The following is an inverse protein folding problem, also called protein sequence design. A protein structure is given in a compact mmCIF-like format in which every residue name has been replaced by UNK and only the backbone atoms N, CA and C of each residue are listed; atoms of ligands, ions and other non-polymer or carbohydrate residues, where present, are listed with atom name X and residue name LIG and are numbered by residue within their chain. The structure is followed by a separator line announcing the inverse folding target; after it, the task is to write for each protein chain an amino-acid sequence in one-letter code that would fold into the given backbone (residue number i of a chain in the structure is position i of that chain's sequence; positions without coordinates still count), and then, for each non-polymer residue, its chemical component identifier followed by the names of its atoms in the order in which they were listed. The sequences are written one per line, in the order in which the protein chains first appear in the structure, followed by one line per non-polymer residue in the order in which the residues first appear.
data_IF_445379434475
#
_entry.id   IF_445379434475
#
_cell.length_a   1.000
_cell.length_b   1.000
_cell.length_c   1.000
_cell.angle_alpha   90.00
_cell.angle_beta   90.00
_cell.angle_gamma   90.00
#
_symmetry.space_group_name_H-M   'P 1'
#
loop_
_entity.id
_entity.type
_entity.pdbx_description
1 polymer ?
#
# COMPACT_ATOMS: atom_id res chain seq x y z
N UNK A 1 52.45 63.19 9.32
CA UNK A 1 52.38 61.66 9.71
C UNK A 1 50.88 62.04 10.36
N UNK A 2 49.99 61.68 9.30
CA UNK A 2 48.89 60.96 9.73
C UNK A 2 48.42 59.51 9.47
N UNK A 3 47.99 59.03 10.03
CA UNK A 3 47.74 57.35 9.53
C UNK A 3 45.72 57.12 9.61
N UNK A 4 45.68 57.86 8.37
CA UNK A 4 43.98 57.40 8.22
C UNK A 4 43.66 55.47 8.01
N UNK A 5 43.03 55.00 9.32
CA UNK A 5 42.16 53.97 8.45
C UNK A 5 41.18 53.61 8.01
N UNK A 6 40.89 53.43 6.86
CA UNK A 6 39.75 53.15 6.26
C UNK A 6 38.95 52.20 6.47
N UNK A 7 37.98 51.84 7.31
CA UNK A 7 37.76 50.61 7.52
C UNK A 7 36.35 50.52 6.00
N UNK A 8 36.49 49.30 5.08
CA UNK A 8 36.16 48.86 4.14
C UNK A 8 35.24 47.73 4.68
N UNK A 9 33.78 48.48 4.82
CA UNK A 9 32.49 47.81 4.99
C UNK A 9 32.33 46.82 3.57
N UNK A 10 32.15 45.99 3.21
CA UNK A 10 32.03 44.80 2.17
C UNK A 10 30.78 44.61 2.56
N UNK A 11 29.66 45.26 1.78
CA UNK A 11 29.02 44.49 1.78
C UNK A 11 28.25 43.77 0.76
N UNK A 12 27.91 42.49 1.21
CA UNK A 12 27.69 40.92 0.46
C UNK A 12 25.90 41.42 -0.11
N UNK A 13 26.13 41.70 -1.12
CA UNK A 13 24.50 42.11 -1.78
C UNK A 13 24.80 40.46 -2.11
N UNK A 14 23.59 39.76 -1.24
CA UNK A 14 23.43 38.70 -2.06
C UNK A 14 22.41 38.75 -3.21
N UNK A 15 22.83 38.66 -4.43
CA UNK A 15 22.04 38.76 -5.54
C UNK A 15 20.54 37.17 -5.29
N UNK A 16 19.57 37.47 -4.71
CA UNK A 16 18.81 36.61 -5.12
C UNK A 16 18.55 37.21 -6.37
N UNK A 17 19.31 35.69 -7.75
CA UNK A 17 18.49 35.36 -8.76
C UNK A 17 17.23 34.87 -8.34
N UNK A 18 15.95 35.75 -8.65
CA UNK A 18 14.70 34.78 -8.58
C UNK A 18 14.60 33.80 -9.91
N UNK A 19 14.95 32.87 -9.85
CA UNK A 19 14.57 31.92 -11.09
C UNK A 19 13.18 32.03 -11.81
N UNK A 20 13.37 33.05 -12.56
CA UNK A 20 12.32 33.52 -13.94
C UNK A 20 11.55 32.66 -14.13
N UNK A 21 10.65 32.00 -13.92
CA UNK A 21 9.68 31.39 -14.93
C UNK A 21 10.01 31.27 -16.32
N UNK A 22 11.04 30.33 -16.88
CA UNK A 22 10.97 30.40 -17.98
C UNK A 22 9.76 29.64 -18.04
N UNK A 23 8.63 30.42 -19.03
CA UNK A 23 7.48 29.79 -19.78
C UNK A 23 8.60 30.78 -21.24
N UNK A 24 9.22 29.77 -21.48
CA UNK A 24 9.86 29.13 -22.79
C UNK A 24 8.90 28.30 -23.20
N UNK A 25 8.52 28.64 -24.45
CA UNK A 25 7.34 27.90 -25.58
C UNK A 25 8.06 26.41 -25.69
N UNK A 26 9.42 25.88 -24.88
CA UNK A 26 9.35 24.43 -25.40
C UNK A 26 8.73 23.75 -24.43
N UNK A 27 8.27 22.53 -24.94
CA UNK A 27 7.94 21.73 -24.42
C UNK A 27 8.91 20.79 -23.19
N UNK A 28 9.07 21.23 -22.39
CA UNK A 28 10.46 21.10 -21.83
C UNK A 28 10.48 20.50 -20.02
N UNK A 29 11.23 19.79 -19.71
CA UNK A 29 11.42 19.26 -18.11
C UNK A 29 11.89 20.48 -17.59
N UNK A 30 11.37 21.05 -16.30
CA UNK A 30 12.36 22.37 -15.50
C UNK A 30 13.53 21.38 -15.03
N UNK A 31 14.70 22.43 -15.14
CA UNK A 31 15.96 21.85 -14.57
C UNK A 31 16.07 21.54 -12.99
N UNK A 32 14.85 22.79 -12.36
CA UNK A 32 15.01 22.25 -11.10
C UNK A 32 14.65 20.43 -10.71
N UNK A 33 13.61 19.54 -11.58
CA UNK A 33 13.34 18.54 -11.61
C UNK A 33 14.39 17.31 -11.03
N UNK A 34 15.17 17.86 -12.00
CA UNK A 34 16.50 17.06 -12.56
C UNK A 34 17.29 17.40 -11.22
N UNK A 35 17.59 18.41 -10.49
CA UNK A 35 18.64 18.86 -10.04
C UNK A 35 18.06 18.20 -8.27
N UNK A 36 16.97 18.47 -8.01
CA UNK A 36 16.02 17.90 -6.74
C UNK A 36 15.38 16.51 -7.27
N UNK A 37 15.77 15.57 -7.93
CA UNK A 37 15.74 14.36 -8.15
C UNK A 37 16.11 13.46 -6.97
N UNK A 38 15.21 12.59 -6.73
CA UNK A 38 16.08 11.42 -5.37
C UNK A 38 17.06 10.82 -6.07
N UNK A 39 17.74 10.24 -5.00
CA UNK A 39 19.26 9.54 -5.09
C UNK A 39 18.69 8.23 -4.31
N UNK A 40 18.63 7.12 -5.36
CA UNK A 40 18.00 5.39 -4.79
C UNK A 40 19.31 5.09 -4.28
N UNK A 41 19.68 4.76 -2.92
CA UNK A 41 20.40 3.45 -2.53
C UNK A 41 20.06 2.19 -2.59
N UNK A 42 20.15 1.34 -3.91
CA UNK A 42 19.65 0.27 -3.78
C UNK A 42 20.31 -1.12 -2.68
N UNK A 43 19.85 -1.96 -2.01
CA UNK A 43 20.18 -2.34 -1.07
C UNK A 43 21.54 -3.26 -1.99
N UNK A 44 22.48 -3.78 -1.22
CA UNK A 44 23.67 -4.58 -1.08
C UNK A 44 23.54 -5.69 -1.60
N UNK A 45 22.67 -6.62 -1.67
CA UNK A 45 22.09 -7.87 -1.15
C UNK A 45 20.96 -8.03 -2.14
N UNK A 46 20.21 -7.19 -2.46
CA UNK A 46 19.33 -7.27 -3.79
C UNK A 46 19.98 -7.68 -4.63
N UNK A 47 19.20 -8.60 -5.81
CA UNK A 47 19.52 -9.14 -6.96
C UNK A 47 19.13 -8.49 -8.22
N UNK A 48 17.51 -8.00 -7.50
CA UNK A 48 16.24 -7.27 -8.59
C UNK A 48 16.83 -5.74 -9.01
N UNK A 49 17.62 -5.57 -9.75
CA UNK A 49 18.03 -4.18 -10.03
C UNK A 49 16.70 -3.24 -10.92
N UNK A 50 16.88 -2.12 -11.26
CA UNK A 50 15.87 -1.45 -11.50
C UNK A 50 15.96 -1.80 -13.41
N UNK A 51 14.98 -1.88 -13.77
CA UNK A 51 14.45 -2.83 -15.47
C UNK A 51 13.80 -1.95 -16.47
N UNK A 52 14.51 -2.23 -17.60
CA UNK A 52 14.01 -1.91 -18.85
C UNK A 52 12.55 -2.09 -18.91
N UNK A 53 11.81 -0.74 -19.27
CA UNK A 53 10.23 -0.95 -19.74
C UNK A 53 9.97 -1.64 -21.08
N UNK A 54 11.03 -1.80 -21.93
CA UNK A 54 10.35 -2.50 -23.28
C UNK A 54 11.11 -3.85 -23.18
N UNK A 55 12.80 -3.97 -22.43
CA UNK A 55 12.52 -5.67 -22.53
C UNK A 55 11.68 -6.44 -21.38
N UNK A 56 10.87 -5.72 -20.52
CA UNK A 56 9.84 -5.86 -19.73
C UNK A 56 8.53 -6.73 -20.77
N UNK A 57 8.03 -5.71 -21.23
CA UNK A 57 7.40 -6.13 -22.25
C UNK A 57 7.72 -6.99 -23.29
N UNK A 58 8.65 -7.33 -23.92
CA UNK A 58 9.52 -8.01 -25.39
C UNK A 58 9.48 -9.51 -24.43
N UNK A 59 9.61 -9.31 -23.19
CA UNK A 59 9.59 -10.76 -22.18
C UNK A 59 8.22 -11.38 -21.44
N UNK A 60 7.20 -11.10 -22.25
CA UNK A 60 6.02 -11.09 -21.57
C UNK A 60 5.15 -11.60 -22.49
N UNK A 61 4.05 -12.08 -22.16
CA UNK A 61 2.88 -12.81 -22.94
C UNK A 61 1.55 -11.79 -22.74
N UNK A 62 0.69 -11.12 -23.15
CA UNK A 62 -0.63 -10.93 -22.67
C UNK A 62 -1.48 -11.59 -22.37
N UNK A 63 -2.23 -12.27 -21.85
CA UNK A 63 -3.33 -12.97 -21.19
C UNK A 63 -3.99 -12.50 -20.54
N UNK A 64 -5.50 -13.07 -20.85
CA UNK A 64 -7.05 -12.96 -20.57
C UNK A 64 -7.31 -14.26 -20.16
N UNK A 65 -7.90 -14.18 -18.69
CA UNK A 65 -8.42 -15.52 -18.23
C UNK A 65 -7.20 -16.32 -18.22
N UNK A 66 -5.66 -16.19 -18.20
CA UNK A 66 -4.43 -16.82 -18.26
C UNK A 66 -4.40 -17.43 -18.90
N UNK A 67 -5.42 -16.74 -20.27
CA UNK A 67 -5.08 -17.75 -21.81
C UNK A 67 -4.49 -16.50 -22.65
N UNK A 68 -3.45 -16.48 -23.58
CA UNK A 68 -2.61 -15.86 -24.37
C UNK A 68 -4.05 -15.51 -25.22
N UNK A 69 -4.04 -14.23 -25.67
CA UNK A 69 -4.65 -13.53 -26.22
C UNK A 69 -4.21 -13.09 -27.63
N UNK A 70 -5.74 -14.20 -28.82
CA UNK A 70 -5.31 -14.37 -30.06
C UNK A 70 -5.13 -13.29 -30.98
N UNK A 71 -4.59 -13.47 -32.03
CA UNK A 71 -4.74 -12.39 -33.31
C UNK A 71 -3.70 -10.67 -32.69
N UNK A 72 -3.29 -11.16 -31.78
CA UNK A 72 -2.36 -9.80 -31.65
C UNK A 72 -1.12 -9.46 -32.33
N UNK A 73 -0.96 -8.33 -33.12
CA UNK A 73 0.32 -7.77 -33.40
C UNK A 73 1.22 -8.11 -32.28
N UNK A 74 2.64 -7.64 -32.86
CA UNK A 74 3.55 -7.14 -31.94
C UNK A 74 3.44 -5.63 -30.60
N UNK A 75 3.34 -6.11 -29.67
CA UNK A 75 3.09 -5.39 -28.98
C UNK A 75 4.30 -4.48 -28.17
N UNK A 76 4.73 -3.22 -27.83
CA UNK A 76 5.87 -2.59 -27.32
C UNK A 76 5.42 -1.13 -26.56
N UNK A 77 5.92 -0.55 -26.28
CA UNK A 77 5.88 0.90 -25.31
C UNK A 77 4.68 1.71 -26.60
N UNK A 78 5.08 2.19 -27.67
CA UNK A 78 4.09 2.69 -28.53
C UNK A 78 2.86 2.23 -28.50
N UNK A 79 2.68 1.07 -27.99
CA UNK A 79 0.77 0.62 -28.27
C UNK A 79 0.50 -0.72 -27.77
N UNK A 80 1.56 -0.22 -26.41
CA UNK A 80 0.79 -1.15 -25.24
C UNK A 80 -0.70 -1.38 -24.80
N UNK A 81 -1.17 0.10 -24.79
CA UNK A 81 -2.64 0.47 -24.57
C UNK A 81 -3.58 -0.19 -25.28
N UNK A 82 -3.48 -0.45 -25.96
CA UNK A 82 -4.16 -1.15 -27.44
C UNK A 82 -4.45 -2.48 -26.74
N UNK A 83 -4.33 -3.31 -26.34
CA UNK A 83 -4.52 -4.11 -25.34
C UNK A 83 -5.63 -4.29 -24.04
N UNK A 84 -5.95 -2.62 -24.30
CA UNK A 84 -6.99 -1.92 -23.13
C UNK A 84 -8.50 -2.70 -23.68
N UNK A 85 -8.98 -3.16 -25.19
CA UNK A 85 -9.45 -2.99 -25.61
C UNK A 85 -9.68 -4.71 -26.13
N UNK A 86 -9.19 -5.41 -25.25
CA UNK A 86 -9.40 -6.98 -25.30
C UNK A 86 -10.30 -7.17 -24.32
N UNK A 87 -9.32 -6.51 -22.73
CA UNK A 87 -10.01 -6.99 -21.18
C UNK A 87 -9.56 -6.19 -20.05
N UNK A 88 -9.37 -4.71 -20.81
CA UNK A 88 -9.05 -3.40 -19.91
C UNK A 88 -8.35 -4.24 -18.72
N UNK A 89 -8.47 -3.83 -17.76
CA UNK A 89 -7.66 -4.22 -16.45
C UNK A 89 -7.54 -5.63 -15.65
N UNK A 90 -8.12 -6.96 -16.82
CA UNK A 90 -7.87 -7.97 -16.16
C UNK A 90 -7.01 -8.64 -17.39
N UNK A 91 -6.47 -7.81 -18.47
CA UNK A 91 -5.56 -8.13 -19.35
C UNK A 91 -3.70 -8.40 -18.58
N UNK A 92 -3.36 -9.38 -18.69
CA UNK A 92 -1.71 -9.31 -17.47
C UNK A 92 -0.37 -9.58 -18.41
N UNK A 93 0.86 -8.87 -18.31
CA UNK A 93 2.10 -8.96 -19.09
C UNK A 93 2.20 -10.66 -18.20
N UNK A 94 1.97 -11.66 -18.62
CA UNK A 94 2.19 -12.70 -17.93
C UNK A 94 3.72 -13.15 -18.54
N UNK A 95 4.95 -13.71 -18.15
CA UNK A 95 6.41 -13.91 -17.98
C UNK A 95 6.15 -15.07 -19.15
N UNK A 96 7.20 -15.15 -19.78
CA UNK A 96 7.01 -15.97 -20.91
C UNK A 96 8.01 -17.48 -20.60
N UNK A 97 8.99 -17.15 -19.30
CA UNK A 97 9.45 -18.65 -18.56
C UNK A 97 9.03 -18.09 -17.39
N UNK A 98 9.68 -19.43 -16.51
CA UNK A 98 8.98 -19.47 -15.10
C UNK A 98 10.05 -18.21 -14.13
N UNK A 99 9.79 -17.42 -13.59
CA UNK A 99 9.99 -16.55 -12.96
C UNK A 99 11.15 -16.66 -11.64
N UNK A 100 11.09 -18.16 -11.25
CA UNK A 100 11.80 -18.74 -10.30
C UNK A 100 12.85 -19.12 -11.02
N UNK A 101 13.25 -19.60 -12.24
CA UNK A 101 14.34 -19.76 -12.72
C UNK A 101 15.36 -18.63 -12.72
N UNK A 102 14.77 -17.30 -12.69
CA UNK A 102 15.66 -15.96 -12.47
C UNK A 102 16.18 -15.73 -13.57
N UNK A 103 15.26 -15.77 -14.66
CA UNK A 103 15.83 -15.10 -16.48
C UNK A 103 16.40 -13.97 -16.43
N UNK A 104 17.41 -13.81 -17.22
CA UNK A 104 18.19 -12.25 -17.34
C UNK A 104 17.75 -10.89 -17.35
N UNK A 105 16.47 -10.77 -17.87
CA UNK A 105 15.58 -10.16 -17.83
C UNK A 105 15.10 -9.33 -16.87
N UNK A 106 15.32 -10.54 -15.64
CA UNK A 106 14.17 -10.13 -14.39
C UNK A 106 15.32 -9.43 -13.42
N UNK A 107 16.54 -9.89 -13.71
CA UNK A 107 17.06 -9.27 -12.82
C UNK A 107 17.79 -7.29 -12.87
N UNK A 108 17.32 -7.08 -14.11
CA UNK A 108 17.76 -5.68 -14.44
C UNK A 108 18.91 -5.04 -14.77
N UNK A 109 19.36 -3.69 -14.80
CA UNK A 109 20.23 -3.56 -14.91
C UNK A 109 21.13 -2.80 -13.75
N UNK A 110 22.32 -3.12 -13.17
CA UNK A 110 22.69 -2.50 -12.10
C UNK A 110 23.22 -0.81 -12.15
N UNK A 111 23.53 0.14 -11.73
CA UNK A 111 24.22 1.39 -11.96
C UNK A 111 25.51 1.43 -12.05
N UNK A 112 26.01 2.20 -12.50
CA UNK A 112 27.76 2.58 -12.59
C UNK A 112 27.87 3.32 -10.96
N UNK A 113 29.29 3.09 -10.97
CA UNK A 113 29.90 3.86 -9.60
C UNK A 113 29.52 5.82 -9.76
N UNK A 114 28.90 6.32 -10.98
CA UNK A 114 28.06 7.90 -10.41
C UNK A 114 26.52 7.45 -10.79
N UNK A 115 26.28 6.31 -11.15
CA UNK A 115 24.74 5.80 -10.68
C UNK A 115 23.76 5.70 -11.88
N UNK A 116 24.10 6.06 -13.15
CA UNK A 116 24.07 5.56 -14.29
C UNK A 116 23.47 4.24 -14.73
N UNK A 117 22.46 3.95 -15.11
CA UNK A 117 22.08 3.12 -16.23
C UNK A 117 22.16 3.39 -17.66
N UNK A 118 23.04 2.28 -18.44
CA UNK A 118 23.35 2.62 -19.41
C UNK A 118 22.63 2.26 -20.73
N UNK A 119 21.83 1.38 -20.83
CA UNK A 119 21.42 0.20 -21.82
C UNK A 119 19.76 0.23 -21.50
N UNK A 120 19.38 0.43 -20.07
CA UNK A 120 17.92 0.17 -19.48
C UNK A 120 17.31 1.82 -19.42
N UNK A 121 16.12 2.06 -19.54
CA UNK A 121 15.08 3.03 -19.11
C UNK A 121 14.07 2.55 -18.02
N UNK A 122 14.68 2.90 -17.41
CA UNK A 122 14.11 1.79 -15.61
C UNK A 122 12.51 3.11 -15.14
N UNK A 123 13.33 4.16 -15.46
CA UNK A 123 12.58 5.21 -15.18
C UNK A 123 11.74 5.99 -15.75
N UNK A 124 10.26 6.91 -15.23
CA UNK A 124 9.46 7.04 -15.92
C UNK A 124 9.52 8.86 -15.02
N UNK A 125 9.51 10.06 -15.41
CA UNK A 125 9.42 11.33 -14.90
C UNK A 125 8.10 11.96 -15.18
N UNK A 126 7.01 12.20 -14.56
CA UNK A 126 5.50 12.69 -14.58
C UNK A 126 5.50 13.87 -13.58
N UNK A 127 5.13 14.70 -14.63
CA UNK A 127 4.71 16.24 -14.12
C UNK A 127 3.37 16.21 -14.13
N UNK A 128 3.08 16.79 -12.81
CA UNK A 128 1.96 17.25 -12.49
C UNK A 128 1.68 18.36 -11.94
N UNK A 129 1.00 19.20 -13.49
CA UNK A 129 0.95 20.60 -12.73
C UNK A 129 -0.11 21.60 -12.15
N UNK A 130 0.03 21.39 -10.87
CA UNK A 130 -1.47 21.74 -10.20
C UNK A 130 -1.88 23.10 -9.94
N UNK A 131 -0.72 24.37 -10.28
CA UNK A 131 -1.17 25.41 -10.60
C UNK A 131 0.35 26.31 -11.35
N UNK A 132 0.42 27.23 -12.09
CA UNK A 132 1.39 27.93 -12.31
C UNK A 132 2.54 27.89 -11.54
N UNK A 133 2.71 27.73 -10.15
CA UNK A 133 3.51 28.03 -9.27
C UNK A 133 3.58 26.29 -8.75
N UNK A 134 3.08 25.62 -8.34
CA UNK A 134 2.93 24.30 -7.94
C UNK A 134 3.15 22.96 -8.56
N UNK A 135 3.92 22.40 -8.93
CA UNK A 135 4.40 21.21 -9.41
C UNK A 135 4.58 20.05 -8.99
N UNK A 136 3.74 18.53 -8.65
CA UNK A 136 4.43 17.63 -8.47
C UNK A 136 5.14 17.04 -9.79
N UNK A 137 6.69 16.48 -9.56
CA UNK A 137 7.00 15.58 -10.14
C UNK A 137 7.37 14.35 -9.51
N UNK A 138 6.91 13.42 -10.40
CA UNK A 138 6.63 12.14 -10.26
C UNK A 138 7.80 10.89 -10.30
N UNK A 139 8.62 10.38 -10.28
CA UNK A 139 9.86 9.64 -10.14
C UNK A 139 9.60 8.38 -9.92
N UNK A 140 8.81 7.96 -11.14
CA UNK A 140 8.48 6.00 -11.14
C UNK A 140 9.81 5.52 -11.73
N UNK A 141 9.90 4.04 -10.52
CA UNK A 141 10.82 3.40 -10.72
C UNK A 141 10.35 1.54 -11.46
N UNK A 142 10.61 1.33 -12.29
CA UNK A 142 10.58 0.26 -13.04
C UNK A 142 11.54 -1.14 -12.45
N UNK A 143 10.58 -2.22 -11.38
CA UNK A 143 11.74 -3.84 -11.52
C UNK A 143 11.05 -4.41 -12.69
N UNK A 144 11.73 -4.98 -12.75
CA UNK A 144 10.78 -6.63 -13.24
C UNK A 144 10.29 -7.91 -12.73
N UNK A 145 10.51 -7.58 -11.44
CA UNK A 145 10.32 -8.49 -10.37
C UNK A 145 10.58 -7.77 -9.06
N UNK A 146 9.62 -8.43 -8.23
CA UNK A 146 9.21 -8.05 -7.13
C UNK A 146 9.73 -8.79 -5.95
N UNK A 147 10.69 -9.42 -5.41
CA UNK A 147 10.96 -10.34 -4.40
C UNK A 147 10.28 -10.17 -2.83
N UNK A 148 9.26 -10.51 -2.67
CA UNK A 148 8.41 -9.98 -1.12
C UNK A 148 9.46 -10.81 -0.01
N UNK A 149 8.76 -10.31 1.01
CA UNK A 149 9.27 -10.52 2.49
C UNK A 149 9.63 -12.12 2.38
N UNK A 150 10.50 -12.18 3.01
CA UNK A 150 11.02 -13.81 3.38
C UNK A 150 10.14 -14.18 4.86
N UNK A 151 10.01 -15.10 5.28
CA UNK A 151 8.96 -15.59 6.35
C UNK A 151 10.01 -15.45 7.75
N UNK A 152 10.97 -15.04 7.83
CA UNK A 152 12.06 -14.92 8.60
C UNK A 152 11.63 -13.04 9.07
N UNK A 153 11.17 -12.47 8.25
CA UNK A 153 10.63 -11.01 8.10
C UNK A 153 9.84 -10.47 8.97
N UNK A 154 8.98 -11.03 10.04
CA UNK A 154 8.05 -10.68 10.79
C UNK A 154 8.84 -10.36 12.36
N UNK A 155 7.90 -9.57 13.00
CA UNK A 155 8.48 -9.36 14.28
C UNK A 155 7.62 -10.50 15.07
N UNK A 156 8.63 -10.42 16.17
CA UNK A 156 8.05 -11.05 17.76
C UNK A 156 6.74 -10.59 18.30
N UNK A 157 5.48 -11.25 18.43
CA UNK A 157 5.41 -12.51 18.35
C UNK A 157 4.77 -13.24 17.11
N UNK A 158 4.82 -12.40 16.36
CA UNK A 158 3.91 -12.87 14.80
C UNK A 158 4.66 -13.98 13.66
N UNK A 159 5.72 -13.40 14.29
CA UNK A 159 6.89 -14.83 13.55
C UNK A 159 6.15 -16.13 14.64
N UNK A 160 6.44 -16.05 15.32
CA UNK A 160 5.67 -17.56 16.29
C UNK A 160 4.42 -18.26 14.98
N UNK A 161 3.56 -17.89 15.15
CA UNK A 161 2.49 -18.07 14.51
C UNK A 161 2.60 -18.41 12.79
N UNK A 162 4.00 -17.46 12.03
CA UNK A 162 4.26 -17.56 10.77
C UNK A 162 4.78 -19.23 10.65
N UNK A 163 5.99 -18.55 11.20
CA UNK A 163 7.47 -19.94 11.24
C UNK A 163 6.94 -21.53 11.73
N UNK A 164 5.47 -22.13 11.15
CA UNK A 164 5.64 -23.51 11.68
C UNK A 164 6.24 -24.68 10.29
N UNK A 165 6.68 -25.81 11.45
CA UNK A 165 7.51 -26.88 10.15
C UNK A 165 7.38 -26.92 9.13
N UNK A 166 6.63 -26.33 7.94
CA UNK A 166 5.99 -26.60 6.66
C UNK A 166 6.70 -25.63 5.99
N UNK A 167 6.94 -24.25 6.68
CA UNK A 167 7.65 -23.45 5.47
C UNK A 167 9.19 -23.22 5.65
N UNK A 168 9.59 -23.62 4.22
CA UNK A 168 10.81 -23.73 4.32
C UNK A 168 11.72 -22.47 4.69
N UNK A 169 12.56 -22.00 5.23
CA UNK A 169 13.71 -20.90 5.20
C UNK A 169 13.99 -20.33 3.58
N UNK A 170 13.73 -19.32 3.37
CA UNK A 170 14.72 -18.62 1.97
C UNK A 170 13.08 -18.63 0.97
N UNK A 171 11.74 -18.95 1.53
CA UNK A 171 10.63 -18.78 0.49
C UNK A 171 10.19 -17.62 0.93
N UNK A 172 10.06 -16.96 -0.14
CA UNK A 172 9.83 -14.79 0.12
C UNK A 172 7.92 -14.98 -0.69
N UNK A 173 7.16 -14.51 0.05
CA UNK A 173 5.90 -14.48 0.03
C UNK A 173 5.60 -12.90 -0.56
N UNK A 174 4.50 -12.69 -0.95
CA UNK A 174 4.18 -11.24 -2.30
C UNK A 174 4.45 -11.68 -3.42
N UNK A 175 5.95 -12.52 -4.26
CA UNK A 175 6.22 -11.94 -5.17
C UNK A 175 5.76 -11.87 -6.22
N UNK A 176 5.57 -11.15 -7.26
CA UNK A 176 5.29 -10.86 -8.33
C UNK A 176 6.07 -10.21 -9.75
N UNK A 177 6.07 -10.53 -10.94
CA UNK A 177 6.50 -10.29 -11.77
C UNK A 177 5.92 -8.93 -12.26
N UNK A 178 7.02 -7.58 -13.02
CA UNK A 178 6.35 -6.58 -12.91
C UNK A 178 6.55 -5.93 -11.11
N UNK A 179 6.66 -4.54 -11.20
CA UNK A 179 6.52 -3.34 -9.83
C UNK A 179 6.79 -2.23 -10.28
N UNK A 180 6.04 -1.50 -9.75
CA UNK A 180 5.85 -0.42 -9.92
C UNK A 180 6.13 0.40 -8.05
N UNK A 181 7.34 1.11 -8.30
CA UNK A 181 7.92 1.75 -6.63
C UNK A 181 7.83 3.43 -7.60
N UNK A 182 8.08 4.55 -6.62
CA UNK A 182 8.14 5.57 -6.81
C UNK A 182 8.62 6.96 -5.39
N UNK A 183 9.07 7.93 -6.13
CA UNK A 183 9.36 9.36 -5.18
C UNK A 183 8.10 10.59 -5.71
N UNK A 184 7.60 11.52 -5.35
CA UNK A 184 7.17 12.14 -5.62
C UNK A 184 8.13 13.67 -4.86
N UNK A 185 8.33 14.48 -5.57
CA UNK A 185 8.75 15.78 -4.86
C UNK A 185 7.57 17.16 -5.27
N UNK A 186 7.55 17.64 -4.41
CA UNK A 186 6.41 19.22 -4.65
C UNK A 186 7.40 20.26 -4.32
N UNK A 187 7.16 20.96 -5.85
CA UNK A 187 7.70 22.26 -6.10
C UNK A 187 7.03 23.37 -5.48
N UNK A 188 7.04 24.15 -5.04
CA UNK A 188 6.89 25.47 -5.02
C UNK A 188 7.48 26.58 -6.13
N UNK A 189 6.92 27.13 -6.84
CA UNK A 189 7.81 28.39 -7.77
C UNK A 189 9.15 27.63 -7.87
N UNK A 190 9.43 26.07 -8.46
CA UNK A 190 10.53 25.68 -8.43
C UNK A 190 11.33 25.33 -7.18
N UNK A 191 10.97 25.42 -5.86
CA UNK A 191 11.35 25.12 -5.08
C UNK A 191 10.62 23.57 -4.40
N UNK A 192 11.92 22.99 -3.80
CA UNK A 192 11.33 21.81 -3.04
C UNK A 192 10.54 22.19 -1.71
N UNK A 193 9.29 21.37 -1.72
CA UNK A 193 8.54 21.92 -0.33
C UNK A 193 8.31 20.84 0.61
N UNK A 194 8.07 19.78 -0.56
CA UNK A 194 8.22 18.21 0.39
C UNK A 194 8.40 17.05 -0.57
N UNK A 195 8.83 15.87 0.05
CA UNK A 195 9.09 14.66 -0.68
C UNK A 195 8.02 13.55 0.05
N UNK A 196 7.32 12.38 -1.54
CA UNK A 196 6.96 11.17 -0.87
C UNK A 196 7.55 9.92 -1.23
N UNK A 197 7.67 8.86 -0.24
CA UNK A 197 8.18 7.71 0.05
C UNK A 197 7.11 6.66 -0.01
N UNK A 198 7.02 6.17 -1.84
CA UNK A 198 6.34 4.62 -1.91
C UNK A 198 6.62 3.67 -0.91
N UNK A 199 5.86 2.75 -0.18
CA UNK A 199 5.96 1.72 0.40
C UNK A 199 4.67 0.66 0.14
N UNK A 200 5.06 0.03 -0.46
CA UNK A 200 4.24 -1.07 -1.10
C UNK A 200 2.74 -0.08 -1.56
N UNK A 201 1.44 -0.68 -0.78
CA UNK A 201 0.33 -0.09 -1.49
C UNK A 201 0.41 1.52 -0.63
N UNK A 202 1.10 1.86 -0.01
CA UNK A 202 0.62 3.07 0.33
C UNK A 202 1.89 4.33 0.79
N UNK A 203 2.32 4.81 1.38
CA UNK A 203 3.56 5.81 1.47
C UNK A 203 3.63 6.97 2.76
N UNK A 204 5.09 7.47 2.48
CA UNK A 204 4.67 8.57 3.77
C UNK A 204 5.68 9.51 3.18
N UNK A 205 4.69 10.96 3.49
CA UNK A 205 5.58 12.37 2.88
C UNK A 205 5.80 13.08 4.04
N UNK A 206 6.96 13.84 3.78
CA UNK A 206 7.70 14.81 4.60
C UNK A 206 8.06 16.41 4.13
N UNK A 207 7.96 17.31 4.86
CA UNK A 207 8.40 18.75 4.59
C UNK A 207 9.66 18.38 4.16
N UNK A 208 10.31 19.54 3.08
CA UNK A 208 11.41 19.08 2.55
C UNK A 208 12.60 19.65 3.84
N UNK A 209 12.56 20.28 4.67
CA UNK A 209 13.08 20.55 6.03
C UNK A 209 13.00 19.59 6.82
N UNK A 210 12.19 18.63 7.12
CA UNK A 210 12.05 17.62 7.72
C UNK A 210 13.08 17.12 8.21
N UNK A 211 13.58 16.85 10.07
CA UNK A 211 14.79 16.01 10.02
C UNK A 211 14.50 14.62 10.09
N UNK A 212 13.81 13.86 9.48
CA UNK A 212 13.85 12.49 9.20
C UNK A 212 14.02 12.38 7.68
N UNK A 213 14.42 13.30 6.97
CA UNK A 213 15.03 13.05 5.79
C UNK A 213 16.11 13.48 5.51
N UNK A 214 17.02 13.12 4.52
CA UNK A 214 18.60 13.18 4.05
C UNK A 214 18.40 14.16 2.83
N UNK A 215 19.14 15.44 2.57
CA UNK A 215 19.47 16.03 1.60
C UNK A 215 20.95 16.02 1.43
N UNK A 216 20.98 15.29 0.40
CA UNK A 216 22.47 15.28 -0.21
C UNK A 216 22.68 15.90 -1.51
N UNK A 217 23.31 17.43 -1.67
CA UNK A 217 23.86 17.72 -2.91
C UNK A 217 22.27 18.64 -3.09
N UNK A 218 21.24 18.79 -2.47
CA UNK A 218 20.02 19.22 -3.19
C UNK A 218 18.79 18.20 -3.28
N UNK A 219 19.33 17.22 -3.00
CA UNK A 219 18.72 15.83 -4.18
C UNK A 219 18.08 14.64 -2.70
N UNK A 220 16.92 13.95 -2.30
CA UNK A 220 16.39 14.27 -1.06
C UNK A 220 17.01 12.50 -1.22
N UNK A 221 17.59 11.51 -0.42
CA UNK A 221 18.42 10.35 -0.14
C UNK A 221 16.94 9.82 0.19
N UNK A 222 17.54 8.44 -0.93
CA UNK A 222 16.06 7.54 -0.83
C UNK A 222 16.73 5.73 -0.67
N UNK A 223 16.42 4.96 0.33
CA UNK A 223 17.03 3.55 0.59
C UNK A 223 15.70 3.15 0.16
N UNK A 224 16.04 1.96 -0.98
CA UNK A 224 15.05 0.87 -1.47
C UNK A 224 15.14 -0.33 -0.43
N UNK A 225 14.30 -1.11 -0.36
CA UNK A 225 14.13 -2.20 0.42
C UNK A 225 14.69 -3.64 -0.80
N UNK A 226 15.32 -4.25 -0.11
CA UNK A 226 15.76 -5.43 -0.77
C UNK A 226 14.09 -6.65 -1.13
N UNK A 227 14.24 -6.63 -2.31
CA UNK A 227 13.40 -7.34 -2.78
C UNK A 227 12.26 -6.44 -3.33
N UNK A 228 11.90 -6.22 -2.11
CA UNK A 228 9.85 -5.29 -2.02
C UNK A 228 10.30 -3.90 -2.73
N UNK A 229 10.94 -3.68 -2.78
CA UNK A 229 11.73 -1.74 -3.52
C UNK A 229 10.78 -1.15 -2.92
N UNK A 230 10.38 -1.13 -1.74
CA UNK A 230 9.55 -0.15 -1.18
C UNK A 230 10.88 1.41 -0.32
N UNK A 231 10.54 2.37 -0.61
CA UNK A 231 11.48 3.35 -0.49
C UNK A 231 11.24 3.91 1.07
N UNK A 232 12.37 4.33 1.37
CA UNK A 232 12.56 4.06 2.80
C UNK A 232 13.53 5.97 3.25
N UNK A 233 13.43 6.78 4.26
CA UNK A 233 14.25 7.88 3.81
C UNK A 233 15.23 6.90 5.03
N UNK A 234 15.34 6.60 5.57
CA UNK A 234 16.51 5.55 6.24
C UNK A 234 16.92 4.18 6.06
N UNK A 235 17.96 3.84 6.41
CA UNK A 235 18.11 2.82 6.46
C UNK A 235 18.26 1.85 7.49
N UNK A 236 18.25 0.60 7.64
CA UNK A 236 17.53 -0.57 8.87
C UNK A 236 16.36 -1.23 8.43
N UNK A 237 15.78 -1.76 9.67
CA UNK A 237 14.76 -2.34 9.25
C UNK A 237 13.65 -1.30 9.35
N UNK A 238 12.90 -1.64 8.46
CA UNK A 238 11.52 -0.58 8.59
C UNK A 238 10.37 -1.38 8.29
N UNK A 239 9.15 -0.94 9.84
CA UNK A 239 8.38 -2.03 9.73
C UNK A 239 7.20 -1.36 8.77
N UNK A 240 6.47 -2.19 8.47
CA UNK A 240 5.10 -2.19 7.66
C UNK A 240 4.15 -2.96 8.03
N UNK A 241 2.78 -2.75 7.67
CA UNK A 241 1.42 -3.61 7.81
C UNK A 241 1.95 -4.47 9.66
N UNK A 242 1.98 -3.30 10.18
CA UNK A 242 2.44 -3.81 11.74
C UNK A 242 3.44 -4.55 12.25
N UNK A 243 3.37 -5.63 11.68
CA UNK A 243 4.44 -6.84 11.91
C UNK A 243 5.61 -7.38 10.82
N UNK A 244 5.20 -6.77 9.55
CA UNK A 244 6.16 -7.17 8.62
C UNK A 244 7.70 -6.42 8.77
N UNK A 245 8.68 -6.51 8.23
CA UNK A 245 9.83 -4.99 7.98
C UNK A 245 10.43 -5.61 6.68
N UNK A 246 11.51 -4.54 5.73
CA UNK A 246 11.62 -4.20 4.92
C UNK A 246 13.52 -4.20 5.31
N UNK A 247 14.37 -4.44 4.46
CA UNK A 247 15.75 -4.26 4.99
C UNK A 247 15.77 -3.55 4.21
N UNK A 248 16.72 -1.86 4.16
CA UNK A 248 17.03 -0.65 3.84
C UNK A 248 18.74 -0.94 3.84
N UNK A 249 19.42 -0.51 3.45
CA UNK A 249 20.97 -0.22 3.09
C UNK A 249 21.73 0.27 2.37
N UNK A 250 22.95 0.82 2.47
CA UNK A 250 23.54 1.44 1.47
C UNK A 250 24.37 0.33 0.10
N UNK A 251 24.02 0.23 -0.61
CA UNK A 251 24.88 -0.47 -1.69
C UNK A 251 24.77 0.16 -2.80
N UNK A 252 24.64 0.48 -3.89
CA UNK A 252 24.96 0.90 -5.21
C UNK A 252 23.98 2.23 -4.90
N UNK A 253 24.53 3.62 -5.53
CA UNK A 253 23.57 4.43 -5.63
C UNK A 253 23.30 4.23 -7.05
N UNK A 254 21.77 4.59 -7.06
CA UNK A 254 20.79 4.71 -8.65
C UNK A 254 20.42 6.62 -8.66
N UNK A 255 20.81 6.92 -9.58
CA UNK A 255 20.52 8.63 -10.30
C UNK A 255 19.44 8.35 -11.06
N UNK A 256 17.98 8.14 -10.67
CA UNK A 256 16.69 8.00 -11.84
C UNK A 256 16.63 8.71 -13.01
N UNK A 257 17.35 9.96 -12.76
CA UNK A 257 17.17 10.86 -13.92
C UNK A 257 17.82 10.68 -15.17
N UNK A 258 18.95 9.88 -14.76
CA UNK A 258 20.33 9.91 -16.02
C UNK A 258 19.74 9.40 -17.38
N UNK A 259 18.61 8.31 -16.86
CA UNK A 259 18.09 6.73 -17.80
C UNK A 259 16.48 7.29 -17.71
N UNK A 260 15.65 8.14 -17.74
CA UNK A 260 14.07 8.51 -17.44
C UNK A 260 13.80 9.07 -18.79
N UNK A 261 12.35 8.16 -19.27
CA UNK A 261 11.29 9.35 -20.08
C UNK A 261 10.64 10.52 -19.19
N UNK A 262 10.47 11.32 -19.77
CA UNK A 262 9.97 12.83 -19.21
C UNK A 262 9.06 13.13 -19.83
N UNK A 263 7.79 12.99 -19.09
CA UNK A 263 6.32 13.39 -19.44
C UNK A 263 5.77 14.86 -18.86
N UNK A 264 4.84 15.34 -19.31
CA UNK A 264 3.34 16.41 -19.09
C UNK A 264 2.46 15.36 -18.49
N UNK A 265 1.68 15.64 -17.38
CA UNK A 265 0.18 14.74 -17.53
C UNK A 265 -1.11 16.06 -17.31
N UNK A 266 -1.96 15.39 -18.07
CA UNK A 266 -3.25 16.58 -18.06
C UNK A 266 -4.10 15.46 -17.31
N UNK A 267 -4.25 16.13 -16.52
CA UNK A 267 -5.30 15.51 -15.44
C UNK A 267 -6.48 15.90 -15.98
N UNK A 268 -7.32 16.53 -16.76
CA UNK A 268 -8.37 16.47 -17.48
C UNK A 268 -8.78 15.40 -18.23
N UNK A 269 -7.65 14.77 -19.50
CA UNK A 269 -7.64 13.67 -20.20
C UNK A 269 -6.87 12.48 -19.57
N UNK A 270 -6.53 12.76 -18.61
CA UNK A 270 -5.67 11.56 -17.88
C UNK A 270 -4.57 11.37 -18.64
N UNK A 271 -3.92 11.61 -19.47
CA UNK A 271 -3.00 11.07 -20.71
C UNK A 271 -1.49 11.60 -20.05
N UNK A 272 -0.68 11.60 -20.62
CA UNK A 272 0.58 12.11 -20.71
C UNK A 272 1.31 12.42 -22.39
N UNK A 273 2.23 13.77 -21.98
CA UNK A 273 2.56 14.29 -22.97
C UNK A 273 3.88 13.99 -22.98
N UNK A 274 4.87 13.78 -23.74
CA UNK A 274 6.51 13.39 -23.64
C UNK A 274 6.95 15.00 -23.75
N UNK A 275 7.96 15.28 -23.34
CA UNK A 275 8.68 16.84 -22.51
C UNK A 275 9.95 16.38 -23.17
N UNK A 276 11.19 17.46 -23.41
CA UNK A 276 12.06 17.27 -23.73
C UNK A 276 12.62 17.02 -22.41
N UNK A 277 14.03 15.90 -21.92
CA UNK A 277 14.47 16.03 -20.80
C UNK A 277 15.76 17.24 -20.83
N UNK A 278 15.34 17.51 -19.04
CA UNK A 278 16.41 18.23 -18.98
C UNK A 278 17.50 18.39 -19.00
N UNK A 279 18.62 17.04 -19.31
CA UNK A 279 19.39 16.48 -19.66
C UNK A 279 20.05 16.71 -20.96
N UNK A 280 18.72 17.32 -22.18
CA UNK A 280 19.36 17.02 -23.62
C UNK A 280 18.83 18.56 -23.39
N UNK A 281 19.66 20.12 -22.76
CA UNK A 281 19.25 21.19 -23.11
C UNK A 281 18.94 21.89 -24.72
N UNK A 282 19.66 21.64 -25.60
CA UNK A 282 20.02 21.89 -26.73
C UNK A 282 18.61 20.82 -27.85
N UNK A 283 18.02 20.24 -27.35
CA UNK A 283 16.66 19.36 -28.10
C UNK A 283 15.98 20.51 -28.30
N UNK A 284 15.36 20.13 -29.77
CA UNK A 284 14.16 21.16 -29.61
C UNK A 284 12.80 20.22 -30.13
N UNK A 285 12.96 18.36 -29.93
CA UNK A 285 11.61 17.51 -29.35
C UNK A 285 12.24 16.63 -28.67
N UNK A 286 11.10 16.06 -27.96
CA UNK A 286 11.06 14.43 -27.15
C UNK A 286 11.77 13.53 -27.74
N UNK A 287 12.59 12.81 -27.04
CA UNK A 287 13.37 11.74 -27.82
C UNK A 287 12.53 10.81 -28.83
N UNK A 288 11.32 10.58 -28.08
CA UNK A 288 10.50 9.27 -28.77
C UNK A 288 9.45 9.77 -27.69
N UNK A 289 8.43 9.35 -28.89
CA UNK A 289 6.73 9.39 -28.50
C UNK A 289 6.01 8.40 -28.15
N UNK A 290 6.96 7.85 -27.03
CA UNK A 290 6.05 6.80 -25.81
C UNK A 290 4.69 6.96 -25.01
N UNK A 291 3.34 6.95 -25.22
CA UNK A 291 2.38 7.34 -24.33
C UNK A 291 1.98 5.98 -23.76
N UNK A 292 1.80 5.16 -25.40
CA UNK A 292 0.46 3.80 -24.72
C UNK A 292 0.64 3.13 -23.54
N UNK A 293 2.65 3.19 -23.23
CA UNK A 293 2.92 2.11 -22.19
C UNK A 293 1.76 2.59 -20.71
N UNK A 294 1.54 4.20 -20.82
CA UNK A 294 0.55 4.78 -19.92
C UNK A 294 -0.82 4.54 -19.36
N UNK A 295 -1.48 4.39 -21.06
CA UNK A 295 -2.81 4.05 -21.26
C UNK A 295 -3.20 3.00 -21.10
N UNK A 296 -2.14 1.56 -21.00
CA UNK A 296 -2.57 0.67 -20.33
C UNK A 296 -2.87 0.51 -19.24
N UNK A 297 -4.06 -0.54 -18.80
CA UNK A 297 -4.82 -0.45 -17.67
C UNK A 297 -4.36 -1.74 -16.96
N UNK A 298 -3.82 -3.07 -17.96
CA UNK A 298 -3.78 -3.98 -17.22
C UNK A 298 -2.86 -4.02 -16.36
N UNK A 299 -2.41 -5.62 -15.65
CA UNK A 299 -2.00 -5.83 -15.00
C UNK A 299 0.41 -6.10 -15.39
N UNK A 300 0.86 -4.81 -14.93
CA UNK A 300 2.35 -5.15 -15.27
C UNK A 300 3.19 -6.57 -14.72
N UNK A 301 2.35 -7.84 -14.68
CA UNK A 301 3.20 -8.43 -14.69
C UNK A 301 1.75 -9.97 -14.61
N UNK A 302 2.30 -11.43 -14.35
CA UNK A 302 1.43 -12.40 -13.91
C UNK A 302 -0.12 -12.45 -13.32
N UNK A 303 -1.24 -13.28 -13.61
CA UNK A 303 -2.02 -13.26 -12.24
C UNK A 303 -1.74 -14.28 -11.94
N UNK A 304 -2.32 -13.43 -10.11
CA UNK A 304 -1.81 -14.55 -8.75
C UNK A 304 -2.15 -15.98 -9.44
N UNK A 305 -1.53 -17.16 -9.25
CA UNK A 305 -1.44 -18.24 -9.68
C UNK A 305 -2.32 -19.49 -8.69
N UNK A 306 -3.56 -20.18 -9.14
CA UNK A 306 -3.67 -21.04 -8.53
C UNK A 306 -3.60 -21.55 -7.12
N UNK A 307 -4.01 -22.01 -6.32
CA UNK A 307 -3.29 -22.83 -5.18
C UNK A 307 -3.23 -23.91 -5.39
N UNK A 308 -3.82 -24.58 -6.90
CA UNK A 308 -3.19 -25.93 -6.95
C UNK A 308 -1.56 -25.83 -8.40
N UNK A 309 -1.54 -24.84 -8.25
CA UNK A 309 -0.04 -24.47 -9.06
C UNK A 309 1.20 -24.57 -8.13
N UNK A 310 1.52 -25.76 -8.32
CA UNK A 310 2.75 -26.01 -7.22
C UNK A 310 3.91 -25.05 -6.89
N UNK A 311 3.97 -24.43 -7.52
CA UNK A 311 4.91 -22.90 -7.18
C UNK A 311 4.20 -21.88 -6.17
N UNK A 312 3.09 -22.46 -6.13
CA UNK A 312 2.40 -21.11 -5.39
C UNK A 312 2.10 -21.94 -3.94
N UNK A 313 2.44 -21.01 -2.64
CA UNK A 313 2.39 -21.42 -1.41
C UNK A 313 1.30 -20.50 -0.70
N UNK A 314 1.32 -20.98 0.35
CA UNK A 314 -0.18 -20.14 1.32
C UNK A 314 0.66 -19.89 2.66
N UNK A 315 0.79 -19.00 3.05
CA UNK A 315 1.07 -18.78 4.33
C UNK A 315 0.01 -19.05 5.66
N UNK A 316 -0.29 -20.45 6.22
CA UNK A 316 -1.56 -20.66 6.67
C UNK A 316 -1.73 -20.04 7.90
N UNK A 317 -3.56 -19.27 8.18
CA UNK A 317 -4.22 -18.60 8.94
C UNK A 317 -4.17 -17.18 8.24
N UNK A 318 -2.82 -16.60 7.47
CA UNK A 318 -2.89 -15.20 7.21
C UNK A 318 -3.08 -15.24 6.09
N UNK A 319 -2.81 -16.29 4.96
CA UNK A 319 -3.64 -16.40 3.84
C UNK A 319 -2.52 -15.39 2.95
N UNK A 320 -1.36 -15.27 3.34
CA UNK A 320 -0.50 -14.59 2.39
C UNK A 320 0.52 -15.83 1.24
N UNK A 321 -0.45 -15.00 0.18
CA UNK A 321 0.31 -15.50 -1.24
C UNK A 321 1.93 -15.79 -1.21
N UNK A 322 2.30 -17.22 -2.22
CA UNK A 322 3.49 -16.36 -2.71
C UNK A 322 3.82 -15.73 -4.05
N UNK A 323 2.88 -16.19 -4.78
CA UNK A 323 2.68 -15.21 -5.77
C UNK A 323 1.36 -14.32 -5.74
N UNK A 324 1.58 -13.05 -6.12
CA UNK A 324 0.69 -12.03 -6.53
C UNK A 324 0.38 -11.87 -7.61
N UNK A 325 -0.28 -11.48 -7.94
CA UNK A 325 -0.93 -10.08 -9.09
C UNK A 325 0.27 -9.26 -9.46
N UNK A 326 0.88 -9.25 -10.68
CA UNK A 326 1.85 -7.96 -10.80
C UNK A 326 0.75 -5.93 -10.58
N UNK A 327 1.23 -5.48 -10.53
CA UNK A 327 0.48 -3.82 -10.09
C UNK A 327 0.13 -3.62 -11.42
N UNK A 328 -1.30 -2.66 -11.28
CA UNK A 328 -1.40 -1.97 -12.21
C UNK A 328 0.10 -0.69 -12.52
N UNK A 329 -0.35 -0.04 -14.34
CA UNK A 329 0.58 1.48 -13.84
C UNK A 329 0.67 2.06 -13.37
N UNK A 330 1.69 3.22 -13.52
CA UNK A 330 1.45 4.58 -12.55
C UNK A 330 0.25 5.36 -12.58
N UNK A 331 -0.75 5.05 -14.01
CA UNK A 331 -1.87 5.82 -13.64
C UNK A 331 -2.58 5.95 -12.67
N UNK A 332 -2.38 4.52 -11.75
CA UNK A 332 -2.99 4.04 -10.54
C UNK A 332 -2.38 4.39 -9.27
N UNK A 333 -1.64 4.97 -9.32
CA UNK A 333 -0.79 6.10 -8.06
C UNK A 333 -0.98 7.20 -7.83
N UNK A 334 -2.41 7.55 -7.89
CA UNK A 334 -3.57 9.01 -7.65
C UNK A 334 -2.27 10.21 -7.74
N UNK A 335 -1.82 10.25 -9.43
CA UNK A 335 -0.86 11.73 -9.94
C UNK A 335 -1.81 12.76 -9.13
N UNK A 336 -2.98 13.05 -9.41
CA UNK A 336 -3.95 14.17 -8.48
C UNK A 336 -4.13 14.17 -7.28
N UNK A 337 -3.04 14.27 -6.53
CA UNK A 337 -3.51 14.15 -4.71
C UNK A 337 -3.49 16.08 -4.63
N UNK A 338 -4.25 15.78 -3.47
CA UNK A 338 -4.36 17.39 -2.74
C UNK A 338 -3.39 17.68 -1.73
N UNK A 339 -2.87 16.46 -1.09
CA UNK A 339 -1.77 16.40 -0.45
C UNK A 339 -0.03 15.94 -0.54
N UNK A 340 0.94 15.86 0.20
CA UNK A 340 2.14 15.25 -0.37
C UNK A 340 1.55 13.49 -0.29
N UNK A 341 0.93 12.98 0.37
CA UNK A 341 0.20 11.68 0.65
C UNK A 341 -1.09 11.51 -0.05
N UNK A 342 -1.42 10.02 -0.12
CA UNK A 342 -2.88 10.26 -0.81
C UNK A 342 -4.34 10.86 0.01
N UNK A 343 -5.39 11.22 -0.44
CA UNK A 343 -6.15 11.75 -0.12
C UNK A 343 -7.04 11.42 0.76
N UNK A 344 -7.10 9.95 0.52
CA UNK A 344 -7.86 8.99 1.19
C UNK A 344 -6.85 7.89 1.58
N UNK A 345 -6.76 7.27 3.04
CA UNK A 345 -6.19 6.46 3.67
C UNK A 345 -6.66 5.08 2.92
N UNK A 346 -5.61 4.15 2.93
CA UNK A 346 -5.54 2.40 2.87
C UNK A 346 -6.82 2.03 3.71
N UNK A 347 -8.15 1.54 3.14
CA UNK A 347 -8.80 0.78 4.13
C UNK A 347 -8.39 -0.48 4.68
N UNK A 348 -8.21 -0.68 6.07
CA UNK A 348 -7.09 -1.75 6.31
C UNK A 348 -7.94 -2.60 6.92
N UNK A 349 -7.27 -3.99 6.48
CA UNK A 349 -8.33 -5.07 6.41
C UNK A 349 -8.41 -5.69 7.93
N UNK A 350 -9.76 -6.34 8.17
CA UNK A 350 -9.78 -6.66 9.07
C UNK A 350 -8.60 -7.91 10.45
N UNK A 351 -7.83 -8.47 9.83
CA UNK A 351 -6.76 -9.41 10.11
C UNK A 351 -5.50 -8.12 10.53
N UNK A 352 -5.28 -7.49 8.96
CA UNK A 352 -4.07 -6.17 9.77
C UNK A 352 -4.56 -5.40 10.92
N UNK A 353 -5.90 -4.78 11.29
CA UNK A 353 -6.24 -4.63 11.79
C UNK A 353 -6.01 -4.96 13.61
N UNK A 354 -6.38 -6.51 13.70
CA UNK A 354 -6.50 -7.20 14.46
C UNK A 354 -4.88 -7.41 15.22
N UNK A 355 -3.99 -7.61 14.25
CA UNK A 355 -2.46 -7.68 13.79
C UNK A 355 -1.84 -6.22 14.76
N UNK A 356 -2.22 -4.81 13.91
CA UNK A 356 -2.03 -3.46 14.54
C UNK A 356 -2.26 -3.85 16.36
N UNK A 357 -3.57 -3.76 16.56
CA UNK A 357 -3.75 -3.90 18.08
C UNK A 357 -3.27 -4.76 18.73
N UNK A 358 -2.78 -6.10 18.34
CA UNK A 358 -2.14 -6.81 19.24
C UNK A 358 -0.60 -6.72 19.14
N UNK A 359 -0.03 -6.08 18.60
CA UNK A 359 1.44 -5.34 18.28
C UNK A 359 1.36 -4.34 19.55
N UNK A 360 0.63 -3.36 19.13
CA UNK A 360 0.40 -2.34 20.21
C UNK A 360 0.09 -2.51 21.59
N UNK A 361 -0.53 -3.57 21.95
CA UNK A 361 -0.36 -4.12 23.12
C UNK A 361 0.43 -5.20 23.53
N UNK A 362 1.29 -5.46 22.58
CA UNK A 362 2.05 -6.48 23.08
C UNK A 362 3.48 -6.36 24.15
N UNK A 363 4.13 -5.14 23.52
CA UNK A 363 5.54 -5.01 24.70
C UNK A 363 4.65 -4.43 26.45
N UNK A 364 3.59 -3.62 26.40
CA UNK A 364 3.40 -3.10 27.29
C UNK A 364 2.32 -4.50 28.69
N UNK A 365 1.52 -4.94 27.84
CA UNK A 365 0.91 -5.54 28.33
C UNK A 365 0.21 -6.98 27.95
N UNK A 366 1.24 -7.72 26.76
CA UNK A 366 0.66 -9.05 26.90
C UNK A 366 2.10 -9.67 26.76
N UNK A 367 3.21 -9.06 26.73
CA UNK A 367 4.38 -9.46 27.22
C UNK A 367 4.97 -10.35 28.32
N UNK A 368 5.24 -11.72 28.29
CA UNK A 368 5.11 -12.30 29.60
C UNK A 368 4.55 -12.49 30.91
N UNK A 369 4.62 -12.11 32.29
CA UNK A 369 3.99 -12.14 33.65
C UNK A 369 3.12 -10.83 33.54
N UNK A 370 3.09 -9.69 32.77
CA UNK A 370 2.27 -8.80 32.40
C UNK A 370 1.07 -9.01 31.60
N UNK A 371 1.18 -10.27 30.84
CA UNK A 371 -0.16 -10.76 30.34
C UNK A 371 -1.48 -11.13 31.56
N UNK A 372 -0.84 -12.42 32.53
CA UNK A 372 -1.58 -12.42 33.49
C UNK A 372 -1.63 -11.22 33.96
N UNK A 373 -0.98 -10.35 34.36
CA UNK A 373 -1.48 -9.30 35.41
C UNK A 373 -2.81 -8.66 34.22
N UNK A 374 -2.34 -8.07 32.86
CA UNK A 374 -3.37 -7.61 32.18
C UNK A 374 -5.10 -8.10 32.30
N UNK A 375 -4.97 -9.69 32.36
CA UNK A 375 -5.63 -10.56 32.03
C UNK A 375 -6.80 -10.53 33.33
N UNK A 376 -5.61 -10.39 34.63
CA UNK A 376 -6.69 -10.15 35.59
C UNK A 376 -7.28 -9.01 36.06
N UNK A 377 -6.56 -7.87 35.48
CA UNK A 377 -7.34 -6.48 35.54
C UNK A 377 -8.55 -6.54 34.89
N UNK A 378 -8.55 -7.07 33.20
CA UNK A 378 -9.77 -6.90 32.49
C UNK A 378 -10.84 -8.01 33.02
N UNK A 379 -10.30 -9.05 33.45
CA UNK A 379 -11.61 -9.85 34.05
C UNK A 379 -12.37 -9.25 35.15
N UNK A 380 -11.76 -8.11 36.23
CA UNK A 380 -12.33 -7.86 37.55
C UNK A 380 -12.84 -6.49 36.72
N UNK A 381 -12.51 -5.31 35.78
CA UNK A 381 -13.40 -5.01 34.62
C UNK A 381 -14.72 -5.50 34.01
N UNK A 382 -14.23 -6.38 33.58
CA UNK A 382 -15.25 -7.05 32.82
C UNK A 382 -16.61 -7.59 34.12
N UNK A 383 -16.43 -7.83 35.24
CA UNK A 383 -16.92 -8.40 36.76
C UNK A 383 -17.53 -6.99 37.09
N UNK A 384 -17.30 -6.10 36.68
CA UNK A 384 -17.53 -4.71 37.25
C UNK A 384 -18.83 -3.91 36.71
N UNK A 385 -18.21 -4.11 34.91
CA UNK A 385 -19.03 -3.56 34.13
C UNK A 385 -20.60 -4.19 34.34
N UNK A 386 -20.15 -5.86 33.85
CA UNK A 386 -21.92 -6.60 34.17
C UNK A 386 -22.36 -6.28 35.53
N UNK A 387 -22.10 -6.15 36.86
CA UNK A 387 -22.25 -5.91 37.90
C UNK A 387 -23.30 -4.48 38.25
N UNK A 388 -22.10 -3.34 37.23
CA UNK A 388 -22.89 -2.18 37.20
C UNK A 388 -24.21 -2.31 36.18
N UNK A 389 -24.26 -3.61 35.06
CA UNK A 389 -25.28 -3.30 34.32
C UNK A 389 -26.15 -3.97 34.57
N UNK A 390 -26.65 -4.98 35.87
CA UNK A 390 -27.18 -6.01 36.69
C UNK A 390 -28.04 -4.58 37.50
N UNK A 391 -26.70 -3.92 38.22
CA UNK A 391 -28.10 -2.88 39.00
C UNK A 391 -28.17 -2.03 38.25
N UNK A 392 -27.77 -1.35 36.86
CA UNK A 392 -28.75 -0.80 36.27
C UNK A 392 -30.05 -0.88 36.02
N UNK A 393 -30.38 -2.22 35.79
CA UNK A 393 -31.30 -2.79 35.15
C UNK A 393 -32.04 -3.23 36.35
N UNK A 394 -31.48 -3.95 37.58
CA UNK A 394 -32.39 -3.22 38.94
C UNK A 394 -33.10 -2.37 38.94
N UNK A 395 -32.08 -1.07 39.14
CA UNK A 395 -32.61 0.21 39.40
C UNK A 395 -33.43 0.88 38.65
N UNK A 396 -33.51 0.37 37.33
CA UNK A 396 -34.40 0.58 36.15
C UNK A 396 -35.63 -0.01 36.27
N UNK A 397 -35.69 -1.47 36.53
CA UNK A 397 -37.08 -1.51 37.13
C UNK A 397 -37.95 -1.31 38.09
N UNK A 398 -37.03 -0.87 39.65
CA UNK A 398 -37.46 -0.56 40.53
C UNK A 398 -37.85 0.79 40.39
N UNK A 399 -37.12 1.59 39.95
CA UNK A 399 -37.86 3.14 39.40
C UNK A 399 -38.81 2.79 38.67
N UNK A 400 -39.57 2.15 37.66
CA UNK A 400 -40.47 1.63 37.01
C UNK A 400 -41.52 1.35 37.84
N UNK A 401 -41.37 0.57 38.29
CA UNK A 401 -42.31 0.07 39.64
C UNK A 401 -42.78 0.97 40.43
N UNK A 402 -41.96 1.88 41.07
CA UNK A 402 -42.45 3.01 41.66
C UNK A 402 -42.91 3.87 40.98
N UNK A 403 -42.73 4.36 39.26
CA UNK A 403 -43.59 4.91 38.54
C UNK A 403 -45.31 4.34 38.18
N UNK A 404 -45.13 3.14 38.46
CA UNK A 404 -46.05 2.43 38.45
C UNK A 404 -46.99 2.84 39.85
N UNK A 405 -46.55 2.48 40.69
CA UNK A 405 -47.05 3.10 42.27
C UNK A 405 -47.70 4.44 42.49
N UNK A 406 -46.53 5.47 41.95
CA UNK A 406 -46.63 6.63 42.08
C UNK A 406 -47.90 6.78 40.61
N UNK A 407 -48.38 6.54 39.96
CA UNK A 407 -49.63 6.12 39.41
C UNK A 407 -50.46 5.51 39.57
N UNK A 408 -50.93 4.85 41.15
CA UNK A 408 -51.99 3.82 41.30
C UNK A 408 -51.98 4.69 42.97
N UNK A 409 -51.24 5.86 43.37
CA UNK A 409 -51.00 6.54 44.47
C UNK A 409 -51.84 7.83 44.28
N UNK A 410 -52.24 8.06 43.17
CA UNK A 410 -52.58 9.77 42.93
C UNK A 410 -53.76 9.63 42.26
N UNK A 411 -54.81 7.87 42.40
CA UNK A 411 -56.02 8.50 42.16
C UNK A 411 -56.69 7.38 44.02
N UNK A 412 -57.20 8.64 44.63
CA UNK A 412 -57.70 8.35 45.96
C UNK A 412 -58.99 7.74 45.01
N UNK A 413 -59.68 6.92 45.78
CA UNK A 413 -61.01 6.13 45.67
C UNK A 413 -61.92 6.22 45.02
N UNK A 414 -62.05 5.62 43.84
CA UNK A 414 -63.82 5.26 43.80
C UNK A 414 -64.30 3.37 43.78
N UNK A 415 -64.65 3.48 44.77
CA UNK A 415 -65.22 1.65 44.91
C UNK A 415 -66.26 1.67 44.35
N UNK A 416 -66.03 0.45 43.42
CA UNK A 416 -66.90 -0.41 43.30
C UNK A 416 -66.61 -1.97 42.24
N UNK A 417 -67.24 -2.73 42.70
CA UNK A 417 -66.81 -4.09 42.39
C UNK A 417 -65.45 -4.81 41.49
N UNK A 418 -65.06 -5.64 42.73
CA UNK A 418 -64.43 -6.87 42.59
C UNK A 418 -64.79 -7.98 43.84
N UNK A 419 -66.06 -8.31 43.78
CA UNK A 419 -66.79 -9.13 44.62
C UNK A 419 -66.26 -10.74 43.51
N UNK A 420 -66.06 -11.47 44.81
CA UNK A 420 -65.87 -13.23 44.94
C UNK A 420 -64.46 -13.60 44.06
N UNK A 421 -63.66 -14.36 44.34
CA UNK A 421 -63.90 -15.76 45.08
C UNK A 421 -62.11 -16.31 45.45
N UNK A 422 -61.93 -15.83 46.56
CA UNK A 422 -60.93 -17.10 46.96
C UNK A 422 -61.64 -18.03 47.66
N UNK A 423 -61.44 -19.22 47.19
CA UNK A 423 -61.53 -20.59 47.93
C UNK A 423 -61.05 -22.08 47.12
N UNK A 424 -60.28 -22.77 47.91
CA UNK A 424 -59.92 -24.01 47.28
C UNK A 424 -58.30 -23.56 46.68
N UNK A 425 -57.53 -23.89 47.19
CA UNK A 425 -57.05 -24.97 47.94
C UNK A 425 -56.79 -26.50 46.96
N UNK A 426 -55.32 -26.90 46.65
CA UNK A 426 -54.61 -27.65 46.62
C UNK A 426 -55.74 -29.38 46.56
N UNK A 427 -55.46 -30.25 45.62
CA UNK A 427 -54.55 -31.54 45.72
C UNK A 427 -54.12 -32.58 44.61
N UNK A 428 -53.34 -33.31 44.72
CA UNK A 428 -52.71 -34.52 43.62
C UNK A 428 -53.10 -34.99 42.55
N UNK A 429 -51.91 -35.14 41.69
CA UNK A 429 -51.03 -36.33 41.87
C UNK A 429 -51.45 -37.68 41.06
N UNK A 430 -50.55 -37.94 40.85
CA UNK A 430 -50.22 -39.59 40.29
C UNK A 430 -50.97 -39.53 38.44
N UNK A 431 -49.91 -40.84 37.68
CA UNK A 431 -49.60 -41.71 37.44
C UNK A 431 -50.34 -41.95 35.82
N UNK A 432 -49.60 -41.88 34.75
CA UNK A 432 -49.05 -43.44 34.25
C UNK A 432 -48.25 -43.25 32.87
N UNK A 433 -47.41 -43.90 32.61
CA UNK A 433 -46.53 -44.92 31.35
C UNK A 433 -47.48 -45.03 30.42
N UNK A 434 -46.77 -45.13 29.48
CA UNK A 434 -46.95 -46.31 28.52
C UNK A 434 -46.28 -45.92 27.08
N UNK A 435 -45.07 -47.08 26.33
CA UNK A 435 -44.83 -46.93 24.95
C UNK A 435 -45.79 -47.28 23.86
N UNK A 436 -45.51 -47.66 22.90
CA UNK A 436 -45.17 -48.54 21.66
C UNK A 436 -45.86 -48.33 20.59
N UNK A 437 -44.76 -48.13 19.40
CA UNK A 437 -44.80 -48.75 17.90
C UNK A 437 -45.84 -48.99 17.26
N UNK A 438 -45.52 -48.42 16.31
CA UNK A 438 -45.67 -49.44 14.84
C UNK A 438 -45.75 -48.51 13.91
N UNK A 439 -44.80 -48.81 12.56
CA UNK A 439 -45.19 -48.74 10.93
C UNK A 439 -46.29 -48.33 10.13
N UNK A 440 -46.10 -47.16 9.43
CA UNK A 440 -45.94 -48.11 7.65
C UNK A 440 -46.15 -47.10 6.81
N UNK A 441 -45.51 -46.97 5.74
CA UNK A 441 -45.32 -46.58 4.29
C UNK A 441 -46.45 -45.43 3.91
N UNK A 442 -45.26 -44.59 2.62
CA UNK A 442 -45.48 -43.77 1.40
C UNK A 442 -47.11 -43.08 1.10
N UNK A 443 -46.09 -41.74 0.85
CA UNK A 443 -46.35 -41.48 -0.42
C UNK A 443 -45.27 -41.24 -0.98
N UNK A 444 -45.33 -41.19 -2.19
CA UNK A 444 -43.80 -41.12 -3.17
C UNK A 444 -45.21 -40.14 -3.69
N UNK A 445 -44.01 -39.44 -5.03
CA UNK A 445 -44.44 -38.48 -5.74
C UNK A 445 -43.84 -37.10 -5.84
N UNK A 446 -43.23 -36.73 -6.36
CA UNK A 446 -42.67 -36.55 -7.85
C UNK A 446 -41.49 -35.91 -8.50
N UNK A 447 -40.55 -36.67 -8.32
CA UNK A 447 -39.33 -36.48 -9.30
C UNK A 447 -39.72 -36.79 -11.04
N UNK A 448 -40.25 -36.37 -11.76
CA UNK A 448 -39.66 -36.57 -12.96
C UNK A 448 -40.40 -35.19 -14.07
N UNK A 449 -39.58 -34.32 -14.36
CA UNK A 449 -39.81 -33.68 -15.25
C UNK A 449 -38.12 -32.99 -16.10
#
# INVERSE_FOLDING_TARGET
MAIRKQLLLLSLASIFIPAVSEASGLNRCPDYVASHAPLVWLHPEDRFMPSDLAAHISNTIPKLDRQPISGLSSFDLENLGDLNGYGGEEVALTSKEDPLTYPTWILGEAPDAKGQIHNSVPCAVILVEKSDIDVDAFYFYFYSFNEGPNITQVLEPINRFIAGDHLSSGIHFGNHVGDWEHNMVRFHNGTPVGVYYSQHVDGVGFKWDSSKINITDGRPVVYSAAGSHANYPSRGHQIHNAALFDYCDEGKIWDPVLSAYFYRFNPDTSTITPIISPLKPSATKPAQNLTSWFDFVGHWGDIRYPDSDPRQKTVPHFGLKRFNSGPNGPRFKHLVRKGLVRDHPRMTGWKEWAVSIFMAWYPCCIRGWRLWRSLGIIAVALSLFVLALIFGIRKYKTLRQRMAYTKLGGDDIAMNELGRQEECLVSSDSDSDDEDDYRRDRCEAMMRG
#
